data_IF_871713893003
#
_entry.id   IF_871713893003
#
_cell.length_a   1.000
_cell.length_b   1.000
_cell.length_c   1.000
_cell.angle_alpha   90.00
_cell.angle_beta   90.00
_cell.angle_gamma   90.00
#
_symmetry.space_group_name_H-M   'P 1'
#
loop_
_entity.id
_entity.type
_entity.pdbx_description
1 polymer ?
#
# COMPACT_ATOMS: atom_id res chain seq x y z
N UNK A 1 10.21 5.83 9.09
CA UNK A 1 8.67 5.80 8.99
C UNK A 1 8.27 5.33 10.49
N UNK A 2 7.49 6.00 11.52
CA UNK A 2 7.19 6.30 12.83
C UNK A 2 5.74 5.43 12.58
N UNK A 3 5.68 4.53 13.40
CA UNK A 3 4.29 3.76 13.87
C UNK A 3 3.59 4.38 14.63
N UNK A 4 2.72 5.43 14.57
CA UNK A 4 1.33 5.89 15.44
C UNK A 4 0.67 5.10 16.45
N UNK A 5 0.49 5.23 17.53
CA UNK A 5 -0.09 4.68 18.46
C UNK A 5 -1.56 5.21 18.17
N UNK A 6 -2.89 4.13 17.83
CA UNK A 6 -4.29 4.75 17.92
C UNK A 6 -4.66 4.95 18.74
N UNK A 7 -5.83 6.10 18.95
CA UNK A 7 -5.96 6.62 20.06
C UNK A 7 -6.85 5.23 21.22
N UNK A 8 -7.66 4.18 20.49
CA UNK A 8 -8.11 3.49 20.95
C UNK A 8 -7.70 1.96 21.52
N UNK A 9 -6.46 1.80 21.17
CA UNK A 9 -5.17 0.91 21.36
C UNK A 9 -5.15 1.35 22.80
N UNK A 10 -4.82 0.23 23.89
CA UNK A 10 -4.09 0.19 25.18
C UNK A 10 -2.29 0.20 24.84
N UNK A 11 -1.62 0.81 25.77
CA UNK A 11 -0.24 1.00 25.89
C UNK A 11 0.26 -0.40 25.21
N UNK A 12 -0.25 -1.56 26.43
CA UNK A 12 0.15 -2.97 26.16
C UNK A 12 0.33 -3.70 24.81
N UNK A 13 -1.34 -3.52 24.49
CA UNK A 13 -1.65 -3.95 22.94
C UNK A 13 -0.95 -3.45 22.16
N UNK A 14 -0.51 -2.23 22.12
CA UNK A 14 0.08 -1.74 20.92
C UNK A 14 1.69 -1.98 20.78
N UNK A 15 2.24 -2.28 22.16
CA UNK A 15 3.55 -3.11 22.33
C UNK A 15 3.68 -4.56 21.81
N UNK A 16 2.87 -4.82 22.53
CA UNK A 16 2.58 -6.52 21.75
C UNK A 16 2.56 -6.04 20.52
N UNK A 17 1.53 -5.35 19.88
CA UNK A 17 1.62 -5.63 18.41
C UNK A 17 3.13 -4.68 17.71
N UNK A 18 3.70 -4.13 18.25
CA UNK A 18 4.87 -3.53 17.13
C UNK A 18 6.24 -4.55 18.00
N UNK A 19 6.03 -5.09 18.94
CA UNK A 19 6.75 -6.57 18.88
C UNK A 19 6.51 -7.64 18.06
N UNK A 20 5.29 -8.07 17.78
CA UNK A 20 5.32 -9.00 16.97
C UNK A 20 5.14 -8.44 15.00
N UNK A 21 5.07 -6.91 15.16
CA UNK A 21 5.35 -7.00 13.49
C UNK A 21 6.75 -6.52 13.45
N UNK A 22 7.54 -5.91 14.22
CA UNK A 22 9.04 -5.79 14.39
C UNK A 22 9.61 -7.39 14.36
N UNK A 23 8.81 -8.32 14.62
CA UNK A 23 9.56 -10.07 14.52
C UNK A 23 10.27 -9.84 13.18
N UNK A 24 11.10 -11.41 13.62
CA UNK A 24 11.70 -11.72 12.08
C UNK A 24 10.64 -12.69 11.63
N UNK A 25 10.30 -13.23 12.07
CA UNK A 25 9.19 -14.35 11.91
C UNK A 25 7.93 -13.48 10.40
N UNK A 26 7.71 -12.52 11.27
CA UNK A 26 6.73 -11.60 10.31
C UNK A 26 7.24 -10.57 9.20
N UNK A 27 8.81 -10.27 9.03
CA UNK A 27 9.48 -9.80 8.12
C UNK A 27 9.77 -10.88 6.82
N UNK A 28 10.15 -12.14 7.51
CA UNK A 28 10.35 -13.11 6.83
C UNK A 28 8.64 -14.11 5.79
N UNK A 29 7.89 -13.32 6.29
CA UNK A 29 6.29 -13.88 5.71
C UNK A 29 5.87 -13.23 4.78
N UNK A 30 6.27 -11.56 5.23
CA UNK A 30 6.55 -10.49 4.41
C UNK A 30 7.21 -10.70 3.25
N UNK A 31 8.15 -10.87 3.71
CA UNK A 31 9.08 -11.25 2.24
C UNK A 31 8.82 -12.22 1.13
N UNK A 32 8.10 -13.22 1.94
CA UNK A 32 7.48 -14.55 1.08
C UNK A 32 6.76 -14.10 0.07
N UNK A 33 5.37 -13.25 0.93
CA UNK A 33 4.07 -13.28 0.72
C UNK A 33 4.59 -11.94 -0.88
N UNK A 34 5.29 -11.14 -0.36
CA UNK A 34 5.86 -10.26 -1.78
C UNK A 34 6.49 -10.49 -2.92
N UNK A 35 7.10 -11.85 -2.79
CA UNK A 35 7.61 -12.57 -3.65
C UNK A 35 6.41 -13.51 -4.92
N UNK A 36 5.48 -13.96 -3.47
CA UNK A 36 4.56 -14.95 -4.12
C UNK A 36 3.24 -13.85 -4.63
N UNK A 37 2.87 -12.88 -4.44
CA UNK A 37 2.61 -11.63 -5.04
C UNK A 37 3.19 -11.74 -6.16
N UNK A 38 2.26 -12.17 -7.47
CA UNK A 38 3.16 -11.33 -8.61
C UNK A 38 3.22 -10.10 -8.43
N UNK A 39 4.05 -9.23 -8.06
CA UNK A 39 4.77 -8.01 -8.53
C UNK A 39 3.86 -8.44 -10.21
N UNK A 40 3.11 -7.58 -10.71
CA UNK A 40 2.05 -7.57 -11.96
C UNK A 40 3.01 -7.12 -13.00
N UNK A 41 4.23 -7.56 -13.17
CA UNK A 41 5.32 -7.10 -14.39
C UNK A 41 4.19 -7.78 -15.88
N UNK A 42 2.85 -7.80 -15.79
CA UNK A 42 2.05 -7.52 -16.97
C UNK A 42 1.72 -5.84 -16.60
N UNK A 43 2.05 -5.39 -17.38
CA UNK A 43 1.56 -3.72 -17.76
C UNK A 43 0.19 -3.94 -17.47
N UNK A 44 -0.92 -4.03 -16.11
CA UNK A 44 -2.32 -3.80 -16.54
C UNK A 44 -2.57 -3.33 -17.12
N UNK A 45 -2.93 -3.39 -18.29
CA UNK A 45 -3.64 -2.35 -19.25
C UNK A 45 -4.45 -2.10 -18.80
N UNK A 46 -4.16 -0.01 -18.53
CA UNK A 46 -4.81 0.54 -17.76
C UNK A 46 -6.28 0.42 -18.57
N UNK A 47 -6.75 0.46 -19.47
CA UNK A 47 -8.26 0.30 -20.13
C UNK A 47 -8.86 -1.07 -19.74
N UNK A 48 -8.33 -1.74 -18.91
CA UNK A 48 -8.66 -3.35 -17.94
C UNK A 48 -9.03 -2.66 -16.50
N UNK A 49 -8.33 -1.77 -15.84
CA UNK A 49 -8.70 -1.25 -14.83
C UNK A 49 -10.27 -0.69 -14.18
N UNK A 50 -10.16 -1.19 -12.97
CA UNK A 50 -11.78 -1.49 -12.28
C UNK A 50 -12.02 0.06 -12.46
N UNK A 51 -11.09 0.94 -12.67
CA UNK A 51 -11.22 2.35 -12.26
C UNK A 51 -11.94 3.04 -13.32
N UNK A 52 -11.07 2.50 -14.45
CA UNK A 52 -10.73 2.66 -16.40
C UNK A 52 -12.44 2.34 -16.40
N UNK A 53 -13.29 1.10 -16.33
CA UNK A 53 -14.27 1.13 -16.05
C UNK A 53 -15.35 1.82 -16.07
N UNK A 54 -15.47 1.75 -14.84
CA UNK A 54 -16.63 2.60 -13.93
C UNK A 54 -15.83 4.24 -14.57
N UNK A 55 -14.62 5.16 -14.12
CA UNK A 55 -14.87 6.50 -15.24
C UNK A 55 -14.66 6.67 -15.73
N UNK A 56 -14.14 5.82 -17.14
CA UNK A 56 -13.79 5.64 -18.45
C UNK A 56 -12.39 6.34 -18.49
N UNK A 57 -11.60 6.10 -19.48
CA UNK A 57 -10.49 6.26 -19.87
C UNK A 57 -9.31 7.43 -19.22
N UNK A 58 -8.46 7.76 -18.74
CA UNK A 58 -7.81 8.35 -18.18
C UNK A 58 -7.45 9.36 -19.60
N UNK A 59 -7.40 10.78 -19.40
CA UNK A 59 -7.22 11.57 -20.16
C UNK A 59 -5.16 12.01 -20.07
N UNK A 60 -4.56 11.88 -21.19
CA UNK A 60 -3.07 12.33 -21.11
C UNK A 60 -2.55 13.37 -20.37
N UNK A 61 -1.49 13.64 -18.87
CA UNK A 61 -1.41 14.19 -18.67
C UNK A 61 -2.27 14.46 -17.48
N UNK A 62 -3.29 13.58 -17.02
CA UNK A 62 -3.88 13.69 -15.68
C UNK A 62 -3.99 11.82 -15.43
N UNK A 63 -2.77 12.37 -14.19
CA UNK A 63 -2.59 10.81 -13.42
C UNK A 63 -3.90 10.82 -12.15
N UNK A 64 -4.94 10.06 -11.99
CA UNK A 64 -5.69 10.07 -10.35
C UNK A 64 -5.05 9.11 -9.82
N UNK A 65 -3.51 9.84 -9.25
CA UNK A 65 -3.07 9.37 -8.35
C UNK A 65 -3.87 9.27 -6.73
N UNK A 66 -3.57 8.38 -5.79
CA UNK A 66 -4.22 8.73 -4.65
C UNK A 66 -2.78 9.43 -3.67
N UNK A 67 -3.19 10.53 -3.82
CA UNK A 67 -2.66 11.77 -2.81
C UNK A 67 -1.05 11.82 -3.01
N UNK A 68 -0.29 12.37 -4.10
CA UNK A 68 0.62 13.46 -4.01
C UNK A 68 0.46 14.17 -5.28
N UNK A 69 -0.31 15.36 -5.25
CA UNK A 69 0.10 16.46 -6.19
C UNK A 69 1.54 17.06 -6.75
N UNK A 70 1.63 17.19 -7.58
CA UNK A 70 2.92 17.99 -8.22
C UNK A 70 3.48 18.89 -6.61
N UNK A 71 4.19 18.55 -5.76
CA UNK A 71 4.62 19.51 -4.64
C UNK A 71 5.45 20.32 -5.51
N UNK A 72 5.13 21.95 -5.16
CA UNK A 72 5.64 23.00 -5.94
C UNK A 72 6.94 23.20 -5.52
N UNK A 73 7.77 23.54 -6.20
CA UNK A 73 9.39 24.17 -5.83
C UNK A 73 8.94 25.21 -4.95
#
# INVERSE_FOLDING_TARGET
>A
MVLLKPSDATQEEWDAFVAERMSDKWKENIKEKMVEAPASENPISIKEDALTQVLGKEHPGRVRGLGFGVTPS
#
